data_IF_343181725435
#
_entry.id   IF_343181725435
#
_cell.length_a   1.000
_cell.length_b   1.000
_cell.length_c   1.000
_cell.angle_alpha   90.00
_cell.angle_beta   90.00
_cell.angle_gamma   90.00
#
_symmetry.space_group_name_H-M   'P 1'
#
loop_
_entity.id
_entity.type
_entity.pdbx_description
1 polymer ?
#
# COMPACT_ATOMS: atom_id res chain seq x y z
N UNK A 1 10.05 -10.38 -1.45
CA UNK A 1 8.62 -10.82 -0.83
C UNK A 1 8.21 -9.31 -0.86
N UNK A 2 7.28 -8.92 -1.42
CA UNK A 2 6.66 -7.71 -1.61
C UNK A 2 5.84 -7.29 -0.60
N UNK A 3 5.04 -8.44 -0.06
CA UNK A 3 3.80 -7.97 0.87
C UNK A 3 4.07 -9.20 1.86
N UNK A 4 3.62 -9.02 3.60
CA UNK A 4 4.09 -10.11 4.21
C UNK A 4 2.59 -9.37 5.21
N UNK A 5 2.40 -10.64 6.01
CA UNK A 5 0.90 -10.24 6.75
C UNK A 5 0.50 -9.19 7.63
N UNK A 6 2.22 -9.20 8.22
CA UNK A 6 1.63 -7.65 9.19
C UNK A 6 2.52 -6.26 8.80
N UNK A 7 2.60 -6.20 7.27
CA UNK A 7 3.29 -5.21 6.90
C UNK A 7 3.07 -3.68 7.28
N UNK A 8 1.54 -3.74 7.56
CA UNK A 8 0.95 -2.38 8.00
C UNK A 8 1.34 -1.54 9.26
N UNK A 9 1.65 -2.54 9.96
CA UNK A 9 2.88 -1.99 11.46
C UNK A 9 4.09 -1.83 11.03
N UNK A 10 4.96 -2.26 9.97
CA UNK A 10 5.85 -2.29 10.11
C UNK A 10 6.80 -0.93 8.91
N UNK A 11 5.69 -0.57 8.42
CA UNK A 11 5.96 0.30 7.21
C UNK A 11 4.91 1.47 7.35
N UNK A 12 4.86 1.78 8.47
CA UNK A 12 4.13 3.31 8.83
C UNK A 12 5.04 4.04 9.28
N UNK A 13 5.03 5.79 8.96
CA UNK A 13 5.68 6.25 9.60
C UNK A 13 5.91 6.47 10.86
N UNK A 14 6.84 6.02 11.30
CA UNK A 14 7.56 6.24 12.73
C UNK A 14 7.28 4.67 13.84
N UNK A 15 7.40 3.54 12.69
CA UNK A 15 7.42 2.39 13.56
C UNK A 15 8.83 1.84 13.32
N UNK A 16 9.78 2.86 13.02
CA UNK A 16 11.47 2.34 13.14
C UNK A 16 11.90 1.57 14.75
N UNK A 17 11.73 2.32 15.91
CA UNK A 17 11.59 1.59 17.25
C UNK A 17 10.89 0.68 17.45
N UNK A 18 9.68 0.21 16.59
CA UNK A 18 9.00 -0.81 17.59
C UNK A 18 9.53 -2.52 16.09
N UNK A 19 10.06 -2.33 15.39
CA UNK A 19 11.17 -3.53 13.96
C UNK A 19 11.03 -4.71 15.12
N UNK A 20 12.09 -4.39 16.26
CA UNK A 20 12.71 -5.30 16.89
C UNK A 20 11.81 -6.31 17.44
N UNK A 21 9.98 -6.49 17.19
CA UNK A 21 9.08 -7.23 17.55
C UNK A 21 8.72 -8.41 17.20
N UNK A 22 8.94 -8.47 15.43
CA UNK A 22 8.76 -9.87 14.28
C UNK A 22 10.11 -10.26 14.05
N UNK A 23 10.32 -11.27 15.05
CA UNK A 23 11.73 -12.27 15.25
C UNK A 23 11.42 -12.72 13.69
N UNK A 24 10.71 -12.91 12.84
CA UNK A 24 10.30 -13.74 11.38
C UNK A 24 11.02 -13.01 10.56
N UNK A 25 10.49 -11.44 10.45
CA UNK A 25 11.40 -10.43 9.67
C UNK A 25 12.41 -10.39 10.17
N UNK A 26 13.57 -10.24 11.25
CA UNK A 26 14.38 -10.48 11.55
C UNK A 26 15.30 -10.99 11.19
N UNK A 27 14.93 -12.18 11.03
CA UNK A 27 15.33 -13.57 10.87
C UNK A 27 15.79 -13.55 9.20
N UNK A 28 14.63 -13.17 8.29
CA UNK A 28 14.57 -13.21 7.11
C UNK A 28 15.57 -12.57 6.60
N UNK A 29 15.57 -10.33 7.00
CA UNK A 29 16.98 -9.73 6.73
C UNK A 29 17.84 -10.30 7.04
N UNK A 30 18.28 -11.35 7.89
CA UNK A 30 19.92 -11.76 8.23
C UNK A 30 20.57 -12.58 7.42
N UNK A 31 19.42 -13.18 6.56
CA UNK A 31 20.19 -13.87 5.45
C UNK A 31 20.44 -13.03 4.07
N UNK A 32 21.63 -13.78 3.73
CA UNK A 32 22.11 -12.80 2.63
C UNK A 32 21.60 -13.19 0.99
N UNK A 33 20.41 -14.33 0.82
CA UNK A 33 19.79 -14.55 -0.24
C UNK A 33 18.11 -13.65 -0.37
N UNK A 34 18.19 -13.06 0.91
CA UNK A 34 16.46 -12.99 0.76
C UNK A 34 16.60 -10.90 0.78
N UNK A 35 15.60 -10.68 -0.34
CA UNK A 35 15.15 -8.94 -0.58
C UNK A 35 13.93 -8.97 -0.40
N UNK A 36 13.79 -8.04 1.06
CA UNK A 36 12.40 -7.48 1.26
C UNK A 36 11.83 -6.23 0.69
N UNK A 37 10.99 -5.83 0.17
CA UNK A 37 11.13 -4.76 -0.18
C UNK A 37 9.18 -4.49 0.57
N UNK A 38 9.13 -3.13 0.45
CA UNK A 38 7.27 -2.85 1.32
C UNK A 38 6.56 -2.09 -0.06
N UNK A 39 5.62 -2.96 -0.51
CA UNK A 39 4.91 -2.09 -1.20
C UNK A 39 5.17 -1.68 -2.38
N UNK A 40 6.01 -2.21 -2.82
CA UNK A 40 6.84 -1.25 -3.97
C UNK A 40 7.03 -1.35 -5.27
N UNK A 41 6.29 -2.98 -5.47
CA UNK A 41 5.56 -3.22 -6.63
C UNK A 41 5.25 -2.53 -7.76
N UNK A 42 4.50 -1.50 -7.00
CA UNK A 42 3.46 -0.42 -8.05
C UNK A 42 3.92 1.12 -8.05
N UNK A 43 5.42 0.81 -7.89
CA UNK A 43 5.98 2.39 -7.33
C UNK A 43 6.88 2.69 -9.03
N UNK A 44 6.11 2.50 -9.85
CA UNK A 44 6.37 2.69 -11.15
C UNK A 44 5.67 3.89 -11.82
N UNK A 45 5.89 4.80 -12.82
CA UNK A 45 4.99 5.54 -13.32
C UNK A 45 4.03 4.98 -13.56
N UNK A 46 3.91 4.06 -15.10
CA UNK A 46 2.70 3.59 -15.16
C UNK A 46 1.65 3.17 -14.45
N UNK A 47 2.21 2.40 -13.29
CA UNK A 47 1.34 1.84 -11.85
C UNK A 47 0.63 2.97 -10.96
N UNK A 48 1.34 3.95 -11.03
CA UNK A 48 0.83 5.38 -10.50
C UNK A 48 -0.31 6.02 -11.37
N UNK A 49 0.02 6.62 -12.47
CA UNK A 49 -0.86 7.28 -13.44
C UNK A 49 -2.46 6.16 -13.18
N UNK A 50 -2.55 5.32 -13.34
CA UNK A 50 -3.08 4.31 -13.20
C UNK A 50 -4.15 4.10 -12.50
N UNK A 51 -3.63 4.16 -11.17
CA UNK A 51 -4.14 4.34 -9.85
C UNK A 51 -4.69 5.67 -9.83
N UNK A 52 -4.20 6.66 -10.08
CA UNK A 52 -5.13 8.50 -10.08
C UNK A 52 -5.82 8.07 -11.25
N UNK A 53 -5.64 7.95 -12.04
CA UNK A 53 -6.89 7.56 -13.24
C UNK A 53 -7.60 7.13 -12.96
N UNK A 54 -7.89 5.82 -11.93
CA UNK A 54 -9.33 5.07 -11.51
C UNK A 54 -9.41 5.67 -10.41
N UNK A 55 -8.76 6.35 -9.51
CA UNK A 55 -9.12 6.75 -8.12
C UNK A 55 -10.17 7.75 -8.96
N UNK A 56 -9.70 9.03 -9.40
CA UNK A 56 -10.27 10.26 -9.94
C UNK A 56 -11.70 9.42 -10.79
N UNK A 57 -11.83 8.82 -12.00
CA UNK A 57 -12.92 8.36 -12.34
C UNK A 57 -14.07 7.70 -11.26
N UNK A 58 -13.51 6.49 -10.11
CA UNK A 58 -14.63 6.51 -9.18
C UNK A 58 -15.19 7.73 -8.06
N UNK A 59 -14.04 8.61 -8.14
CA UNK A 59 -14.71 10.01 -7.46
C UNK A 59 -15.79 10.00 -8.16
N UNK A 60 -15.76 10.97 -9.60
CA UNK A 60 -16.40 10.96 -10.40
C UNK A 60 -17.95 10.65 -10.49
N UNK A 61 -17.77 9.29 -10.72
CA UNK A 61 -19.03 8.13 -10.75
C UNK A 61 -19.76 8.66 -9.48
N UNK A 62 -19.00 8.17 -8.35
CA UNK A 62 -19.51 8.48 -6.44
C UNK A 62 -20.74 10.04 -6.93
N UNK A 63 -19.39 11.14 -7.86
CA UNK A 63 -20.35 12.61 -7.47
C UNK A 63 -21.62 12.40 -7.86
N UNK A 64 -21.72 12.13 -9.39
CA UNK A 64 -22.58 11.64 -9.85
C UNK A 64 -23.61 10.62 -9.37
N UNK A 65 -23.94 9.54 -8.76
CA UNK A 65 -24.69 8.54 -8.69
C UNK A 65 -25.43 9.60 -7.13
N UNK A 66 -24.30 10.22 -6.45
CA UNK A 66 -25.02 10.97 -5.42
C UNK A 66 -25.86 12.31 -6.24
N UNK A 67 -25.28 12.93 -7.03
CA UNK A 67 -26.45 14.07 -7.32
C UNK A 67 -28.00 13.55 -7.69
N UNK A 68 -27.92 12.32 -8.59
CA UNK A 68 -28.65 11.55 -8.92
C UNK A 68 -29.82 11.32 -8.09
N UNK A 69 -29.24 11.09 -6.58
CA UNK A 69 -30.26 10.54 -5.33
C UNK A 69 -30.81 11.88 -4.93
N UNK A 70 -30.39 13.08 -4.88
CA UNK A 70 -30.74 14.26 -4.56
C UNK A 70 -31.73 15.04 -5.21
N UNK A 71 -31.76 14.14 -6.51
CA UNK A 71 -33.15 14.49 -7.57
C UNK A 71 -34.44 13.87 -7.84
N UNK A 72 -34.64 13.52 -5.93
CA UNK A 72 -35.60 12.73 -6.31
C UNK A 72 -36.44 12.99 -5.20
#
# INVERSE_FOLDING_TARGET
MDVYEEEANLFSPGSFRDILQDDIIARLLSFRNVLIKGHQAFLNKEALENIASTTIANLGAWAKAVSRKMNY
#
